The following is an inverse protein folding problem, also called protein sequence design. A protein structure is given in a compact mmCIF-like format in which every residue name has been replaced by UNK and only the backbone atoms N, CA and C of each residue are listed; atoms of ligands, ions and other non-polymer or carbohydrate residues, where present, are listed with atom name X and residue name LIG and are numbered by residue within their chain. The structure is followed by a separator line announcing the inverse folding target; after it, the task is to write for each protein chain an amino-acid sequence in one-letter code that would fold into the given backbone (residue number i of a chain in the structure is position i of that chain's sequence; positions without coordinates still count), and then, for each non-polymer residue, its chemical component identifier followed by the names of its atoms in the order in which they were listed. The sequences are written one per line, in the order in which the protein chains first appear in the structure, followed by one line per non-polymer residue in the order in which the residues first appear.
data_IF_259185500877
#
_entry.id   IF_259185500877
#
_cell.length_a   1.000
_cell.length_b   1.000
_cell.length_c   1.000
_cell.angle_alpha   90.00
_cell.angle_beta   90.00
_cell.angle_gamma   90.00
#
_symmetry.space_group_name_H-M   'P 1'
#
loop_
_entity.id
_entity.type
_entity.pdbx_description
1 polymer ?
#
# COMPACT_ATOMS: atom_id res chain seq x y z
N UNK A 1 10.63 -27.51 -7.68
CA UNK A 1 11.53 -27.60 -6.32
C UNK A 1 11.18 -26.04 -6.04
N UNK A 2 10.93 -26.05 -4.51
CA UNK A 2 10.68 -24.57 -4.23
C UNK A 2 11.97 -24.41 -3.41
N UNK A 3 12.26 -22.89 -4.18
CA UNK A 3 13.88 -22.70 -3.73
C UNK A 3 14.15 -22.18 -2.02
N UNK A 4 14.50 -22.74 -1.54
CA UNK A 4 14.84 -22.54 0.23
C UNK A 4 16.04 -21.83 0.07
N UNK A 5 15.42 -20.32 0.94
CA UNK A 5 16.18 -19.55 1.18
C UNK A 5 16.82 -19.50 2.50
N UNK A 6 17.93 -19.37 2.82
CA UNK A 6 18.96 -19.74 4.29
C UNK A 6 19.75 -18.11 4.53
N UNK A 7 19.47 -17.87 6.09
CA UNK A 7 20.10 -17.08 6.72
C UNK A 7 21.58 -17.09 7.33
N UNK A 8 22.49 -16.56 6.71
CA UNK A 8 23.79 -17.62 7.02
C UNK A 8 24.71 -16.66 8.18
N UNK A 9 24.93 -16.75 9.02
CA UNK A 9 26.09 -15.61 10.14
C UNK A 9 27.76 -16.31 9.64
N UNK A 10 28.23 -15.44 9.50
CA UNK A 10 29.96 -15.16 8.96
C UNK A 10 30.45 -15.55 10.25
N UNK A 11 31.96 -16.21 10.94
CA UNK A 11 32.43 -15.66 11.50
C UNK A 11 33.40 -14.41 11.75
N UNK A 12 33.06 -13.64 10.79
CA UNK A 12 33.83 -12.02 10.46
C UNK A 12 32.39 -11.07 10.95
N UNK A 13 31.10 -11.47 11.61
CA UNK A 13 30.08 -11.29 12.57
C UNK A 13 29.05 -10.60 11.25
N UNK A 14 29.94 -10.73 9.91
CA UNK A 14 28.45 -10.49 8.76
C UNK A 14 27.59 -11.56 8.42
N UNK A 15 26.21 -10.94 9.04
CA UNK A 15 24.86 -11.91 8.11
C UNK A 15 24.40 -11.53 7.05
N UNK A 16 24.10 -12.46 5.90
CA UNK A 16 24.15 -12.73 4.62
C UNK A 16 22.67 -13.82 4.31
N UNK A 17 22.30 -13.37 3.19
CA UNK A 17 21.41 -14.08 2.55
C UNK A 17 21.87 -15.07 1.64
N UNK A 18 21.58 -16.74 1.36
CA UNK A 18 22.09 -17.36 0.14
C UNK A 18 20.61 -18.06 -0.29
N UNK A 19 21.02 -19.02 -0.83
CA UNK A 19 20.06 -20.19 -1.56
C UNK A 19 20.95 -21.11 -0.54
N UNK A 20 19.93 -22.12 -0.55
CA UNK A 20 20.52 -23.60 0.73
C UNK A 20 21.67 -23.99 -0.35
N UNK A 21 21.60 -24.39 -1.82
CA UNK A 21 22.28 -25.39 -2.29
C UNK A 21 23.50 -24.25 -2.63
N UNK A 22 23.48 -23.31 -3.02
CA UNK A 22 24.82 -22.14 -3.35
C UNK A 22 25.75 -21.38 -2.40
N UNK A 23 25.34 -21.65 -1.24
CA UNK A 23 26.23 -21.02 0.01
C UNK A 23 27.84 -21.63 -0.42
N UNK A 24 29.12 -20.55 -0.84
CA UNK A 24 30.21 -21.23 -1.10
C UNK A 24 31.15 -20.06 -0.16
N UNK A 25 30.86 -18.87 0.18
CA UNK A 25 31.98 -17.94 0.76
C UNK A 25 30.76 -16.55 1.11
N UNK A 26 31.64 -16.12 1.90
CA UNK A 26 30.80 -14.77 2.71
C UNK A 26 31.37 -13.86 1.50
N UNK A 27 30.09 -12.85 0.84
CA UNK A 27 30.50 -12.04 0.25
C UNK A 27 31.38 -10.74 0.92
N UNK A 28 31.65 -10.86 1.96
CA UNK A 28 32.10 -9.62 2.83
C UNK A 28 33.47 -10.14 3.02
N UNK A 29 33.97 -11.09 3.62
CA UNK A 29 35.60 -11.09 3.83
C UNK A 29 35.81 -12.75 2.92
N UNK A 30 35.33 -13.04 2.21
CA UNK A 30 35.64 -14.26 1.19
C UNK A 30 35.65 -15.65 2.18
N UNK A 31 35.57 -15.71 3.78
CA UNK A 31 35.29 -17.01 4.35
C UNK A 31 34.06 -17.73 3.98
N UNK A 32 34.54 -19.34 3.77
CA UNK A 32 33.40 -20.45 3.41
C UNK A 32 32.99 -20.68 5.10
N UNK A 33 33.19 -20.00 6.16
CA UNK A 33 33.12 -20.22 7.66
C UNK A 33 31.94 -19.23 7.65
N UNK A 34 30.76 -20.26 7.46
CA UNK A 34 29.32 -19.43 8.18
C UNK A 34 28.46 -20.49 8.93
N UNK A 35 27.73 -20.16 9.45
CA UNK A 35 26.63 -21.02 10.07
C UNK A 35 25.24 -20.96 9.77
N UNK A 36 24.22 -21.37 9.01
CA UNK A 36 23.51 -21.36 8.64
C UNK A 36 22.20 -20.49 9.93
N UNK A 37 21.51 -20.32 9.91
CA UNK A 37 20.57 -19.52 11.43
C UNK A 37 19.30 -19.93 10.89
N UNK A 38 18.63 -19.54 9.75
CA UNK A 38 17.22 -20.00 9.71
C UNK A 38 17.21 -19.89 8.13
N UNK A 39 16.09 -20.67 7.91
CA UNK A 39 15.66 -20.65 6.73
C UNK A 39 14.30 -20.27 5.98
N UNK A 40 13.88 -19.87 4.83
CA UNK A 40 13.04 -18.80 4.56
C UNK A 40 12.29 -18.79 3.19
N UNK A 41 11.09 -19.42 2.92
CA UNK A 41 10.28 -19.77 1.52
C UNK A 41 10.16 -18.58 0.90
N UNK A 42 10.60 -17.78 1.39
CA UNK A 42 10.40 -16.08 0.04
C UNK A 42 11.75 -15.47 0.16
N UNK A 43 12.16 -14.85 -0.91
CA UNK A 43 13.74 -13.69 -0.72
C UNK A 43 13.70 -12.54 0.20
N UNK A 44 11.59 -12.24 0.17
CA UNK A 44 11.36 -10.53 1.03
C UNK A 44 11.78 -11.39 2.60
N UNK A 45 11.17 -11.96 3.05
CA UNK A 45 11.70 -12.57 4.23
C UNK A 45 12.70 -12.78 4.57
N UNK A 46 13.83 -13.22 3.51
CA UNK A 46 15.02 -13.72 4.01
C UNK A 46 15.84 -11.83 3.80
N UNK A 47 15.73 -11.41 3.02
CA UNK A 47 15.92 -9.88 3.30
C UNK A 47 15.71 -8.87 4.41
N UNK A 48 14.57 -9.11 4.57
CA UNK A 48 14.43 -8.13 6.46
C UNK A 48 15.05 -8.83 7.20
N UNK A 49 14.74 -10.03 7.29
CA UNK A 49 15.65 -11.12 8.72
C UNK A 49 17.43 -11.10 8.24
N UNK A 50 17.93 -10.46 7.19
CA UNK A 50 19.39 -10.02 6.70
C UNK A 50 19.55 -8.86 7.33
N UNK A 51 18.44 -7.52 6.84
CA UNK A 51 18.81 -6.64 7.49
C UNK A 51 18.78 -6.15 8.73
N UNK A 52 17.83 -6.57 9.32
CA UNK A 52 17.36 -6.68 10.91
C UNK A 52 18.80 -7.49 11.54
N UNK A 53 19.52 -8.42 11.11
CA UNK A 53 20.22 -9.29 11.36
C UNK A 53 22.29 -8.30 11.63
N UNK A 54 21.74 -7.35 10.85
CA UNK A 54 23.10 -6.42 10.33
C UNK A 54 22.65 -5.05 11.16
N UNK A 55 21.51 -4.97 11.72
CA UNK A 55 21.28 -3.90 12.35
C UNK A 55 21.90 -3.20 13.90
N UNK A 56 22.75 -2.23 13.65
CA UNK A 56 23.52 -1.82 15.23
C UNK A 56 22.43 -1.66 15.98
N UNK A 57 21.90 -2.12 17.31
CA UNK A 57 21.75 -1.80 17.88
C UNK A 57 21.57 -0.50 18.63
N UNK A 58 22.38 0.43 18.88
CA UNK A 58 22.20 1.32 19.04
C UNK A 58 21.27 2.32 18.19
N UNK A 59 20.97 1.85 17.02
CA UNK A 59 19.99 2.80 16.06
C UNK A 59 18.54 2.11 16.11
N UNK A 60 18.67 0.35 16.72
CA UNK A 60 17.63 -0.01 15.99
C UNK A 60 16.02 0.72 16.36
N UNK A 61 16.20 0.88 17.67
CA UNK A 61 14.90 1.47 18.30
C UNK A 61 14.39 3.31 17.30
N UNK A 62 15.22 3.74 17.10
CA UNK A 62 15.54 5.48 16.23
C UNK A 62 14.30 4.97 14.63
N UNK A 63 15.10 3.53 14.33
CA UNK A 63 14.50 2.88 12.74
C UNK A 63 12.72 2.48 13.03
N UNK A 64 13.33 1.82 14.13
CA UNK A 64 11.79 1.22 14.35
C UNK A 64 10.32 2.23 14.53
N UNK A 65 10.92 2.85 15.15
CA UNK A 65 10.21 4.72 15.57
C UNK A 65 9.50 4.75 14.03
N UNK A 66 10.47 5.18 13.61
CA UNK A 66 10.56 6.30 12.10
C UNK A 66 9.74 4.98 10.99
N UNK A 67 9.77 4.05 11.59
CA UNK A 67 9.26 3.10 10.00
C UNK A 67 8.19 3.21 10.81
N UNK A 68 7.45 2.98 12.05
CA UNK A 68 5.79 3.02 12.28
C UNK A 68 5.20 4.17 12.19
N UNK A 69 5.98 5.51 12.47
CA UNK A 69 5.62 6.28 12.16
C UNK A 69 5.19 6.94 10.83
N UNK A 70 6.07 6.62 9.78
CA UNK A 70 5.93 6.41 8.27
C UNK A 70 4.89 5.24 7.91
N UNK A 71 4.76 4.60 8.31
CA UNK A 71 3.39 3.84 8.66
C UNK A 71 2.43 4.09 8.66
N UNK A 72 2.27 4.64 9.67
CA UNK A 72 0.78 5.44 10.59
C UNK A 72 0.80 6.65 9.35
N UNK A 73 1.94 7.62 8.88
CA UNK A 73 1.56 8.53 8.03
C UNK A 73 0.85 7.97 7.03
N UNK A 74 1.77 6.86 5.93
CA UNK A 74 0.88 6.40 5.09
C UNK A 74 -0.57 6.07 5.14
N UNK A 75 -1.14 5.22 6.79
CA UNK A 75 -2.26 5.06 6.76
C UNK A 75 -3.44 5.81 6.80
N UNK A 76 -3.04 7.45 7.74
CA UNK A 76 -3.66 8.32 7.60
C UNK A 76 -3.78 9.09 6.49
N UNK A 77 -2.81 8.59 5.22
CA UNK A 77 -3.10 9.94 4.33
C UNK A 77 -4.41 8.49 2.86
N UNK A 78 -4.21 7.19 3.52
CA UNK A 78 -5.19 6.40 2.74
C UNK A 78 -6.93 6.96 3.56
N UNK A 79 -6.65 7.24 4.63
CA UNK A 79 -7.70 7.67 5.27
C UNK A 79 -8.15 9.09 5.04
N UNK A 80 -7.63 9.89 4.56
CA UNK A 80 -7.78 11.25 3.76
C UNK A 80 -8.10 11.28 2.73
N UNK A 81 -8.07 10.54 1.63
CA UNK A 81 -8.03 10.13 0.37
C UNK A 81 -9.60 9.56 0.40
N UNK A 82 -10.41 8.81 1.63
CA UNK A 82 -11.77 8.56 1.61
C UNK A 82 -12.35 9.63 2.55
N UNK A 83 -12.13 10.78 2.48
CA UNK A 83 -12.40 11.95 2.98
C UNK A 83 -12.77 12.77 2.19
N UNK A 84 -11.81 12.94 1.50
CA UNK A 84 -11.55 14.53 0.85
C UNK A 84 -12.21 14.71 -0.77
N UNK A 85 -12.33 15.83 -0.84
CA UNK A 85 -13.00 16.17 -2.37
C UNK A 85 -12.55 15.31 -3.19
N UNK A 86 -11.46 14.61 -3.68
CA UNK A 86 -10.12 13.94 -4.96
C UNK A 86 -11.78 12.04 -4.21
N UNK A 87 -11.90 12.31 -3.29
CA UNK A 87 -12.70 10.50 -2.57
C UNK A 87 -14.30 10.45 -3.17
N UNK A 88 -14.60 12.31 -3.69
CA UNK A 88 -15.96 12.09 -4.04
C UNK A 88 -15.70 12.16 -4.91
N UNK A 89 -15.10 12.67 -5.80
CA UNK A 89 -14.93 12.41 -7.25
C UNK A 89 -14.50 11.29 -7.61
N UNK A 90 -13.78 10.26 -7.08
CA UNK A 90 -13.59 8.59 -7.58
C UNK A 90 -15.13 8.24 -7.31
N UNK A 91 -15.77 8.57 -6.46
CA UNK A 91 -17.33 7.66 -6.08
C UNK A 91 -17.88 7.91 -7.44
N UNK A 92 -18.16 9.51 -7.79
CA UNK A 92 -18.75 9.72 -8.76
C UNK A 92 -18.73 8.88 -10.30
N UNK A 93 -17.23 8.92 -10.75
CA UNK A 93 -16.70 8.44 -11.63
C UNK A 93 -16.93 6.70 -11.27
N UNK A 94 -16.86 5.74 -10.40
CA UNK A 94 -17.31 4.84 -10.00
C UNK A 94 -18.74 4.76 -10.30
N UNK A 95 -19.46 5.59 -9.74
CA UNK A 95 -21.12 5.65 -10.21
C UNK A 95 -21.89 5.85 -11.54
N UNK A 96 -20.86 6.22 -12.17
CA UNK A 96 -21.04 6.36 -13.52
C UNK A 96 -20.75 5.01 -14.89
N UNK A 97 -22.35 5.18 -15.24
CA UNK A 97 -22.77 3.81 -16.23
C UNK A 97 -21.51 3.77 -17.40
N UNK A 98 -21.79 2.41 -18.05
CA UNK A 98 -20.64 2.46 -19.07
C UNK A 98 -20.94 3.32 -19.97
N UNK A 99 -22.57 3.69 -20.18
CA UNK A 99 -23.18 4.73 -21.26
C UNK A 99 -22.71 6.47 -20.75
N UNK A 100 -21.82 6.25 -20.07
CA UNK A 100 -21.09 7.54 -19.14
C UNK A 100 -21.92 8.63 -18.62
N UNK A 101 -23.81 7.71 -17.90
CA UNK A 101 -24.21 8.55 -16.80
C UNK A 101 -24.22 8.54 -16.03
N UNK A 102 -24.17 9.78 -15.23
CA UNK A 102 -24.28 9.43 -13.72
C UNK A 102 -25.84 9.71 -13.17
N UNK A 103 -25.80 8.79 -12.28
CA UNK A 103 -27.54 8.99 -11.53
C UNK A 103 -27.41 9.14 -10.15
N UNK A 104 -28.54 9.98 -9.65
CA UNK A 104 -28.74 10.20 -8.22
C UNK A 104 -28.47 8.93 -7.49
N UNK A 105 -29.49 7.59 -7.85
CA UNK A 105 -29.25 6.09 -7.57
C UNK A 105 -28.42 5.16 -7.55
N UNK A 106 -27.37 5.50 -8.56
CA UNK A 106 -25.94 5.14 -8.35
C UNK A 106 -24.87 5.46 -7.42
N UNK A 107 -24.97 6.96 -7.19
CA UNK A 107 -24.39 7.66 -6.54
C UNK A 107 -24.00 7.26 -5.29
N UNK A 108 -25.93 7.61 -4.69
CA UNK A 108 -26.25 7.43 -2.90
C UNK A 108 -25.98 5.77 -2.85
N UNK A 109 -25.96 4.93 -3.53
CA UNK A 109 -25.54 3.24 -3.24
C UNK A 109 -24.19 3.44 -3.47
N UNK A 110 -23.28 3.86 -4.29
CA UNK A 110 -21.39 3.92 -4.00
C UNK A 110 -21.33 5.15 -2.76
N UNK A 111 -21.90 5.83 -2.54
CA UNK A 111 -21.66 6.53 -1.23
C UNK A 111 -21.83 6.00 0.02
N UNK A 112 -22.67 5.25 0.27
CA UNK A 112 -23.49 4.32 1.17
C UNK A 112 -22.11 2.83 1.66
N UNK A 113 -22.21 2.46 0.04
CA UNK A 113 -20.99 1.25 0.08
C UNK A 113 -19.78 1.44 0.55
N UNK A 114 -19.33 2.87 0.71
CA UNK A 114 -17.88 3.92 1.31
C UNK A 114 -17.59 4.30 2.42
N UNK A 115 -19.24 4.18 2.76
CA UNK A 115 -19.36 4.71 4.33
C UNK A 115 -20.18 6.35 4.45
N UNK A 116 -20.28 7.31 3.71
CA UNK A 116 -20.65 8.52 3.30
C UNK A 116 -21.91 9.06 3.90
N UNK A 117 -22.20 9.24 4.87
CA UNK A 117 -23.64 9.67 5.18
C UNK A 117 -23.90 10.96 4.92
N UNK A 118 -23.10 11.97 4.95
CA UNK A 118 -23.03 12.96 4.30
C UNK A 118 -21.73 13.72 3.75
N UNK A 119 -21.63 14.05 2.19
CA UNK A 119 -22.56 14.97 1.56
C UNK A 119 -23.66 13.69 0.82
N UNK A 120 -25.04 14.73 1.02
CA UNK A 120 -26.14 13.57 -0.02
C UNK A 120 -25.77 13.34 -1.33
N UNK A 121 -25.97 12.16 -2.28
CA UNK A 121 -25.84 12.62 -3.62
C UNK A 121 -26.36 13.37 -4.58
N UNK A 122 -27.66 14.01 -3.81
CA UNK A 122 -28.14 15.37 -4.26
C UNK A 122 -27.09 16.62 -4.21
N UNK A 123 -26.59 16.63 -3.38
CA UNK A 123 -25.16 17.78 -2.61
C UNK A 123 -24.26 17.83 -3.69
N UNK A 124 -23.56 16.72 -3.63
CA UNK A 124 -22.49 16.49 -4.34
C UNK A 124 -22.74 16.52 -5.92
N UNK A 125 -24.15 16.21 -6.59
CA UNK A 125 -24.44 16.66 -8.35
C UNK A 125 -24.62 18.09 -8.00
N UNK A 126 -25.18 18.96 -6.82
CA UNK A 126 -25.84 19.74 -6.96
C UNK A 126 -24.08 20.69 -6.71
N UNK A 127 -23.11 20.23 -6.29
CA UNK A 127 -21.65 20.80 -6.14
C UNK A 127 -21.05 20.72 -7.66
N UNK A 128 -21.10 19.74 -8.13
CA UNK A 128 -20.55 19.21 -9.52
C UNK A 128 -21.15 20.20 -10.73
N UNK A 129 -22.65 20.43 -10.71
CA UNK A 129 -23.18 20.94 -11.74
C UNK A 129 -22.87 22.60 -11.53
N UNK A 130 -22.72 23.24 -10.75
CA UNK A 130 -21.94 24.26 -9.91
C UNK A 130 -20.49 24.60 -10.72
N UNK A 131 -20.04 23.55 -10.11
CA UNK A 131 -18.43 23.53 -10.40
C UNK A 131 -17.89 23.51 -11.95
N UNK A 132 -19.59 23.27 -12.85
CA UNK A 132 -19.12 23.11 -14.22
C UNK A 132 -18.60 21.63 -14.43
N UNK A 133 -18.26 20.38 -13.44
CA UNK A 133 -17.95 19.44 -14.02
C UNK A 133 -19.34 18.04 -14.82
N UNK A 134 -20.47 18.79 -14.33
CA UNK A 134 -21.49 17.65 -14.92
C UNK A 134 -22.22 18.84 -15.66
N UNK A 135 -23.16 18.16 -16.60
CA UNK A 135 -24.36 18.56 -16.94
C UNK A 135 -25.50 17.68 -17.20
N UNK A 136 -26.75 18.45 -16.85
CA UNK A 136 -28.06 17.67 -16.44
C UNK A 136 -28.60 17.25 -17.96
N UNK A 137 -28.84 15.58 -18.05
CA UNK A 137 -29.04 15.36 -19.46
C UNK A 137 -30.99 15.08 -19.29
N UNK A 138 -30.96 14.61 -18.11
CA UNK A 138 -32.37 14.26 -17.43
C UNK A 138 -32.38 15.01 -16.05
N UNK A 139 -33.78 14.73 -15.50
CA UNK A 139 -33.98 15.00 -14.32
C UNK A 139 -33.43 14.33 -13.26
N UNK A 140 -33.28 12.88 -13.86
CA UNK A 140 -32.08 12.16 -12.65
C UNK A 140 -30.89 11.70 -13.90
N UNK A 141 -30.39 12.28 -14.42
CA UNK A 141 -29.39 11.73 -15.33
C UNK A 141 -28.29 13.01 -15.73
N UNK A 142 -26.87 12.62 -15.26
CA UNK A 142 -26.35 13.82 -15.30
C UNK A 142 -24.69 13.23 -16.40
N UNK A 143 -24.30 13.86 -17.23
CA UNK A 143 -22.97 13.72 -17.96
C UNK A 143 -21.63 14.27 -17.38
N UNK A 144 -20.73 13.83 -17.69
CA UNK A 144 -19.15 14.62 -17.85
C UNK A 144 -19.07 15.48 -18.92
N UNK A 145 -18.64 17.04 -18.29
CA UNK A 145 -18.26 17.90 -18.67
C UNK A 145 -17.15 17.90 -20.24
#
# INVERSE_FOLDING_TARGET
MDEVWILVKCICGNSFGSRKASFTSCPRCGSSKGKTQREFQSPESLAEAVAASNLPSQISQEIESRIAAEQSRRAAVGEKARGGPEAIHRIMRQSTGSDGRLTIKTLSSELEKEGYTEPSAEQVIGQAEMEGILFRADPESWHWL
#
